data_IF_601471327960
#
_entry.id   IF_601471327960
#
_cell.length_a   1.000
_cell.length_b   1.000
_cell.length_c   1.000
_cell.angle_alpha   90.00
_cell.angle_beta   90.00
_cell.angle_gamma   90.00
#
_symmetry.space_group_name_H-M   'P 1'
#
loop_
_entity.id
_entity.type
_entity.pdbx_description
1 polymer ?
#
# COMPACT_ATOMS: atom_id res chain seq x y z
N UNK A 1 35.84 -2.09 -48.19
CA UNK A 1 34.39 -1.48 -48.37
C UNK A 1 33.56 -2.04 -47.35
N UNK A 2 33.78 -1.23 -46.16
CA UNK A 2 33.27 -1.66 -44.76
C UNK A 2 31.92 -1.28 -44.89
N UNK A 3 30.99 -1.33 -44.73
CA UNK A 3 29.38 -1.19 -44.22
C UNK A 3 29.26 -0.98 -42.64
N UNK A 4 29.50 0.63 -42.30
CA UNK A 4 28.64 0.36 -41.03
C UNK A 4 27.48 0.77 -41.31
N UNK A 5 26.60 -0.29 -40.48
CA UNK A 5 24.91 -0.59 -40.11
C UNK A 5 25.34 0.46 -38.80
N UNK A 6 24.45 1.43 -38.99
CA UNK A 6 24.25 2.34 -38.51
C UNK A 6 23.17 1.59 -36.85
N UNK A 7 22.89 1.10 -36.12
CA UNK A 7 21.86 1.02 -35.33
C UNK A 7 21.43 1.98 -34.46
N UNK A 8 20.10 2.62 -35.58
CA UNK A 8 19.75 3.56 -34.02
C UNK A 8 18.88 2.73 -33.30
N UNK A 9 19.46 2.52 -31.88
CA UNK A 9 18.66 2.55 -31.02
C UNK A 9 17.29 3.49 -30.35
N UNK A 10 16.19 2.60 -30.74
CA UNK A 10 15.22 3.73 -30.29
C UNK A 10 15.23 3.75 -28.91
N UNK A 11 15.71 4.52 -27.93
CA UNK A 11 15.58 4.16 -26.70
C UNK A 11 14.42 5.30 -26.08
N UNK A 12 13.72 4.19 -26.30
CA UNK A 12 11.96 4.29 -25.34
C UNK A 12 12.07 4.81 -23.69
N UNK A 13 12.54 6.05 -23.78
CA UNK A 13 12.83 6.86 -22.62
C UNK A 13 10.94 6.29 -21.59
N UNK A 14 11.11 5.28 -21.18
CA UNK A 14 9.54 5.50 -20.34
C UNK A 14 9.89 6.48 -19.00
N UNK A 15 9.06 7.28 -19.07
CA UNK A 15 8.68 8.35 -18.02
C UNK A 15 7.85 7.63 -17.08
N UNK A 16 8.68 7.38 -16.12
CA UNK A 16 7.44 7.11 -14.77
C UNK A 16 6.88 8.36 -14.42
N UNK A 17 5.44 7.73 -13.94
CA UNK A 17 5.00 9.25 -13.69
C UNK A 17 4.97 8.67 -12.19
N UNK A 18 5.17 10.04 -11.26
CA UNK A 18 5.36 9.89 -10.27
C UNK A 18 3.61 10.82 -9.38
N UNK A 19 3.59 10.36 -8.46
CA UNK A 19 2.00 11.10 -7.85
C UNK A 19 2.88 11.86 -6.85
N UNK A 20 2.30 12.56 -6.49
CA UNK A 20 2.88 14.10 -5.72
C UNK A 20 1.77 14.08 -4.27
N UNK A 21 2.47 14.20 -3.17
CA UNK A 21 1.85 14.24 -2.19
C UNK A 21 2.22 15.72 -1.29
N UNK A 22 1.53 15.67 0.08
CA UNK A 22 2.22 16.73 0.62
C UNK A 22 2.02 16.51 1.82
N UNK A 23 3.19 16.94 2.68
CA UNK A 23 3.25 17.10 4.52
C UNK A 23 3.00 18.60 4.88
N UNK A 24 2.26 19.13 5.79
CA UNK A 24 1.64 20.41 5.84
C UNK A 24 1.98 21.56 4.70
N UNK A 25 1.47 21.02 3.53
CA UNK A 25 1.65 21.94 2.34
C UNK A 25 2.86 21.44 1.02
N UNK A 26 3.76 21.29 2.71
CA UNK A 26 5.22 20.77 1.47
C UNK A 26 5.15 19.69 0.62
N UNK A 27 5.67 19.56 -0.50
CA UNK A 27 5.59 18.72 -1.92
C UNK A 27 6.26 17.78 -2.05
N UNK A 28 5.77 16.51 -2.25
CA UNK A 28 7.32 15.25 -2.01
C UNK A 28 6.44 14.19 -3.01
N UNK A 29 7.56 13.33 -3.88
CA UNK A 29 6.83 12.36 -4.49
C UNK A 29 7.19 10.95 -4.26
N UNK A 30 6.33 10.22 -4.94
CA UNK A 30 6.69 8.41 -4.76
C UNK A 30 6.85 8.19 -6.16
N UNK A 31 7.77 6.81 -5.92
CA UNK A 31 8.42 6.72 -6.71
C UNK A 31 7.65 6.02 -8.27
N UNK A 32 6.57 6.26 -7.93
CA UNK A 32 5.12 5.77 -9.26
C UNK A 32 3.64 6.28 -8.58
N UNK A 33 3.23 5.75 -9.67
CA UNK A 33 1.43 6.03 -9.55
C UNK A 33 1.36 4.73 -8.81
N UNK A 34 0.24 4.56 -8.66
CA UNK A 34 -1.08 3.55 -7.72
C UNK A 34 -1.32 2.40 -8.63
N UNK A 35 -1.54 1.08 -8.41
CA UNK A 35 -2.44 0.14 -9.11
C UNK A 35 -4.06 1.41 -9.76
N UNK A 36 -4.51 1.20 -10.89
CA UNK A 36 -6.12 1.77 -10.97
C UNK A 36 -7.23 1.23 -10.80
N UNK A 37 -8.13 1.42 -10.99
CA UNK A 37 -9.45 0.95 -10.90
C UNK A 37 -9.26 -0.11 -12.13
N UNK A 38 -9.45 -1.35 -12.06
CA UNK A 38 -9.74 -2.27 -13.10
C UNK A 38 -8.40 -2.96 -13.22
N UNK A 39 -7.30 -2.46 -13.15
CA UNK A 39 -5.83 -3.44 -13.12
C UNK A 39 -5.98 -4.21 -12.19
N UNK A 40 -5.40 -5.18 -12.18
CA UNK A 40 -4.46 -6.48 -11.84
C UNK A 40 -3.79 -5.78 -10.78
N UNK A 41 -4.01 -6.43 -9.22
CA UNK A 41 -3.24 -6.00 -7.95
C UNK A 41 -1.51 -6.48 -8.11
N UNK A 42 -0.91 -6.08 -7.99
CA UNK A 42 0.61 -6.37 -7.98
C UNK A 42 0.24 -7.42 -7.18
N UNK A 43 1.69 -8.73 -7.60
CA UNK A 43 1.80 -9.31 -6.56
C UNK A 43 2.43 -8.78 -5.57
N UNK A 44 2.48 -9.28 -4.20
CA UNK A 44 3.73 -9.20 -2.70
C UNK A 44 3.79 -10.13 -2.06
N UNK A 45 5.08 -9.98 -1.71
CA UNK A 45 5.66 -10.79 -0.45
C UNK A 45 5.96 -9.55 0.90
N UNK A 46 5.25 -10.24 2.35
CA UNK A 46 5.59 -9.24 3.01
C UNK A 46 5.59 -9.98 4.10
N UNK A 47 5.70 -9.27 5.78
CA UNK A 47 6.10 -10.39 6.44
C UNK A 47 5.01 -9.82 7.74
N UNK A 48 4.47 -11.32 8.23
CA UNK A 48 3.59 -11.12 9.15
C UNK A 48 3.84 -11.20 10.63
N UNK A 49 3.39 -10.78 11.61
CA UNK A 49 4.44 -10.59 13.21
C UNK A 49 4.52 -11.51 13.83
N UNK A 50 4.66 -12.77 13.04
CA UNK A 50 5.02 -14.41 13.35
C UNK A 50 6.31 -14.46 12.56
N UNK A 51 6.88 -13.27 11.63
CA UNK A 51 8.07 -13.17 10.67
C UNK A 51 8.16 -14.50 9.55
N UNK A 52 6.45 -14.96 9.07
CA UNK A 52 6.00 -15.53 8.32
C UNK A 52 5.52 -14.61 7.05
N UNK A 53 6.62 -15.01 5.86
CA UNK A 53 5.80 -14.75 4.36
C UNK A 53 4.45 -15.01 3.94
N UNK A 54 4.18 -14.09 3.73
CA UNK A 54 2.35 -13.85 3.31
C UNK A 54 2.89 -13.08 1.78
N UNK A 55 1.82 -13.87 0.97
CA UNK A 55 1.88 -13.09 -0.42
C UNK A 55 0.29 -12.85 -0.98
N UNK A 56 0.04 -12.42 -1.49
CA UNK A 56 -1.30 -11.78 -2.67
C UNK A 56 -1.61 -13.43 -2.74
N UNK A 57 -1.07 -14.12 -3.20
CA UNK A 57 -1.61 -15.27 -3.35
C UNK A 57 -2.74 -16.43 -2.24
N UNK A 58 -1.85 -16.29 -1.47
CA UNK A 58 -2.81 -16.29 0.23
C UNK A 58 -3.69 -16.19 0.20
N UNK A 59 -4.10 -15.10 -0.29
CA UNK A 59 -5.60 -14.68 -0.19
C UNK A 59 -6.86 -14.89 -1.30
N UNK A 60 -6.16 -16.15 -2.14
CA UNK A 60 -7.09 -16.26 -3.07
C UNK A 60 -8.36 -16.02 -3.12
N UNK A 61 -9.44 -16.11 -3.54
CA UNK A 61 -11.06 -16.01 -3.28
C UNK A 61 -11.45 -15.58 -2.55
N UNK A 62 -10.75 -14.06 -1.95
CA UNK A 62 -11.07 -13.63 -0.82
C UNK A 62 -11.00 -11.35 -1.30
N UNK A 63 -11.80 -11.01 -0.75
CA UNK A 63 -11.59 -9.68 -1.16
C UNK A 63 -11.00 -9.22 0.33
N UNK A 64 -9.86 -8.24 -0.39
CA UNK A 64 -9.04 -7.59 0.38
C UNK A 64 -9.17 -6.04 0.57
N UNK A 65 -8.66 -4.94 1.32
CA UNK A 65 -8.53 -3.92 2.26
C UNK A 65 -7.13 -3.69 2.32
N UNK A 66 -6.32 -3.11 1.78
CA UNK A 66 -5.27 -2.61 1.70
C UNK A 66 -5.07 -1.37 2.24
N UNK A 67 -5.09 -1.06 3.51
CA UNK A 67 -4.94 0.36 4.83
C UNK A 67 -3.27 -0.11 4.28
N UNK A 68 -2.39 0.83 3.57
CA UNK A 68 -0.96 0.95 3.64
C UNK A 68 -1.16 2.88 4.79
N UNK A 69 0.33 2.69 5.39
CA UNK A 69 0.51 3.84 5.74
C UNK A 69 2.03 4.15 6.39
N UNK A 70 3.06 5.59 6.47
CA UNK A 70 4.10 5.67 6.71
C UNK A 70 4.56 4.75 7.96
N UNK A 71 3.93 4.76 9.50
CA UNK A 71 4.13 4.45 10.03
C UNK A 71 2.73 4.31 11.27
N UNK A 72 2.97 2.32 11.99
CA UNK A 72 1.92 2.63 13.18
C UNK A 72 2.12 3.63 14.31
N UNK A 73 3.24 3.78 14.76
CA UNK A 73 3.51 4.99 15.45
C UNK A 73 3.51 6.61 15.21
N UNK A 74 2.09 6.67 14.32
CA UNK A 74 2.42 8.07 13.98
C UNK A 74 0.34 7.97 14.59
N UNK A 75 -0.21 9.19 15.03
CA UNK A 75 -1.84 9.26 15.31
C UNK A 75 -2.89 9.19 14.33
N UNK A 76 -2.32 9.72 12.90
CA UNK A 76 -3.50 8.96 12.09
C UNK A 76 -3.35 7.74 11.35
N UNK A 77 -2.33 7.38 11.69
CA UNK A 77 -2.44 6.01 11.01
C UNK A 77 -2.65 5.27 11.95
N UNK A 78 -2.25 4.82 12.97
CA UNK A 78 -3.09 4.00 14.25
C UNK A 78 -4.42 4.28 14.36
N UNK A 79 -5.32 5.70 14.12
CA UNK A 79 -6.37 5.94 13.72
C UNK A 79 -7.12 5.33 12.55
N UNK A 80 -5.97 5.14 11.64
CA UNK A 80 -6.86 4.13 10.53
C UNK A 80 -6.92 3.05 10.85
N UNK A 81 -6.03 2.38 11.37
CA UNK A 81 -6.25 0.75 12.04
C UNK A 81 -7.32 0.40 12.63
N UNK A 82 -7.16 1.27 13.62
CA UNK A 82 -8.74 1.03 14.54
C UNK A 82 -9.76 1.53 14.00
N UNK A 83 -10.09 2.24 13.03
CA UNK A 83 -11.11 2.94 12.43
C UNK A 83 -11.43 1.38 11.14
N UNK A 84 -10.61 0.49 10.58
CA UNK A 84 -10.67 -0.15 9.33
C UNK A 84 -10.84 -1.59 10.34
N UNK A 85 -10.64 -1.60 11.75
CA UNK A 85 -10.60 -3.26 12.62
C UNK A 85 -11.67 -2.72 12.91
N UNK A 86 -12.50 -1.70 13.51
CA UNK A 86 -14.13 -1.74 13.66
C UNK A 86 -14.69 -2.14 12.33
N UNK A 87 -14.54 -1.61 11.25
CA UNK A 87 -15.51 -1.83 10.37
C UNK A 87 -15.02 -3.47 9.57
N UNK A 88 -14.29 -3.94 9.71
CA UNK A 88 -13.63 -5.07 9.12
C UNK A 88 -15.00 -6.18 9.51
N UNK A 89 -15.61 -6.05 11.40
CA UNK A 89 -16.34 -6.93 11.56
C UNK A 89 -17.99 -7.35 10.56
N UNK A 90 -17.67 -6.39 10.05
CA UNK A 90 -19.52 -6.03 9.04
C UNK A 90 -18.62 -6.44 7.43
N UNK A 91 -17.78 -7.29 7.01
CA UNK A 91 -17.24 -7.21 6.10
C UNK A 91 -17.37 -8.79 5.44
N UNK A 92 -18.58 -9.35 4.46
CA UNK A 92 -18.26 -10.59 4.55
C UNK A 92 -17.04 -11.32 3.35
N UNK A 93 -16.73 -12.53 3.77
CA UNK A 93 -15.25 -12.90 2.72
C UNK A 93 -14.35 -11.49 2.44
N UNK A 94 -13.98 -10.87 3.11
CA UNK A 94 -12.68 -9.87 3.25
C UNK A 94 -11.88 -9.76 4.72
N UNK A 95 -10.76 -9.74 3.98
CA UNK A 95 -9.38 -9.60 4.99
C UNK A 95 -9.39 -8.16 4.68
N UNK A 96 -8.84 -7.33 5.85
CA UNK A 96 -8.47 -6.03 6.31
C UNK A 96 -6.45 -6.30 6.41
N UNK A 97 -5.75 -5.56 5.50
CA UNK A 97 -4.48 -5.79 5.60
C UNK A 97 -3.77 -4.32 5.63
N UNK A 98 -3.59 -3.92 7.30
CA UNK A 98 -2.91 -3.21 7.35
C UNK A 98 -1.12 -3.14 7.27
N UNK A 99 -0.51 -2.41 6.32
CA UNK A 99 0.25 -2.39 5.69
C UNK A 99 1.52 -1.00 5.61
N UNK A 100 2.93 -1.43 6.32
CA UNK A 100 3.73 -0.16 6.56
C UNK A 100 5.49 -0.80 6.67
N UNK A 101 6.37 0.28 6.30
CA UNK A 101 7.78 -0.29 6.76
C UNK A 101 8.15 -0.61 8.17
N UNK A 102 7.14 -0.27 9.44
CA UNK A 102 7.48 -0.61 10.51
C UNK A 102 8.10 -2.43 10.82
N UNK A 103 8.49 -2.61 11.75
CA UNK A 103 9.03 -3.87 12.26
C UNK A 103 7.71 -4.74 12.84
N UNK A 104 7.65 -5.85 11.88
CA UNK A 104 6.67 -7.09 12.54
C UNK A 104 6.39 -6.88 14.45
N UNK A 105 7.39 -6.71 14.82
CA UNK A 105 7.23 -6.61 16.55
C UNK A 105 6.83 -4.95 17.15
N UNK A 106 6.64 -4.36 16.24
CA UNK A 106 6.21 -3.24 16.46
C UNK A 106 4.54 -2.90 16.42
N UNK A 107 4.65 -3.89 14.97
CA UNK A 107 3.04 -3.82 14.09
C UNK A 107 2.27 -5.14 15.43
N UNK A 108 2.78 -5.50 16.08
CA UNK A 108 2.41 -6.78 16.89
C UNK A 108 2.31 -5.95 18.54
N UNK A 109 3.21 -5.09 18.93
CA UNK A 109 3.02 -4.11 20.07
C UNK A 109 1.47 -3.53 20.27
N UNK A 110 1.63 -2.98 19.22
CA UNK A 110 0.57 -2.33 19.01
C UNK A 110 -0.80 -2.73 18.69
N UNK A 111 -1.09 -3.98 18.04
CA UNK A 111 -2.53 -4.74 17.57
C UNK A 111 -2.97 -5.47 18.89
N UNK A 112 -1.65 -6.10 19.73
CA UNK A 112 -1.67 -6.69 20.97
C UNK A 112 -2.11 -6.07 22.18
N UNK A 113 -1.48 -4.37 22.15
CA UNK A 113 -1.89 -3.53 23.18
C UNK A 113 -3.27 -2.66 23.07
N UNK A 114 -3.82 -2.97 22.18
CA UNK A 114 -4.69 -2.32 21.76
C UNK A 114 -6.31 -3.25 21.51
N UNK A 115 -5.84 -4.37 21.40
CA UNK A 115 -7.11 -5.36 21.09
C UNK A 115 -7.29 -5.38 19.82
N UNK A 116 -6.86 -5.19 18.47
CA UNK A 116 -7.06 -5.25 17.85
C UNK A 116 -7.20 -6.28 17.05
N UNK A 117 -8.07 -7.27 16.66
CA UNK A 117 -8.19 -8.56 16.05
C UNK A 117 -8.96 -8.60 14.60
N UNK A 118 -9.32 -7.95 13.52
CA UNK A 118 -9.87 -7.78 12.56
C UNK A 118 -9.08 -7.59 11.58
N UNK A 119 -8.01 -6.92 12.12
CA UNK A 119 -7.11 -6.43 10.81
C UNK A 119 -5.53 -7.46 10.85
N UNK A 120 -4.87 -7.65 9.69
CA UNK A 120 -3.79 -8.09 9.89
C UNK A 120 -2.82 -7.04 9.63
N UNK A 121 -1.65 -6.82 10.32
CA UNK A 121 -0.81 -6.32 9.78
C UNK A 121 0.67 -7.22 9.54
N UNK A 122 1.06 -6.38 8.09
CA UNK A 122 1.94 -6.89 7.43
C UNK A 122 3.22 -5.67 6.94
N UNK A 123 4.47 -6.11 7.03
CA UNK A 123 5.56 -5.41 7.12
C UNK A 123 6.41 -5.50 5.37
N UNK A 124 6.56 -4.26 4.86
CA UNK A 124 7.41 -4.05 3.88
C UNK A 124 9.07 -3.82 4.32
N UNK A 125 9.30 -3.98 5.37
CA UNK A 125 11.14 -3.76 5.71
C UNK A 125 12.35 -4.33 5.23
N UNK A 126 11.93 -6.06 4.70
CA UNK A 126 12.73 -6.79 4.88
C UNK A 126 13.36 -6.56 3.40
N UNK A 127 12.27 -6.44 2.49
CA UNK A 127 13.06 -6.00 0.74
C UNK A 127 12.44 -5.16 0.16
N UNK A 128 11.30 -3.91 0.77
CA UNK A 128 11.21 -3.01 0.61
C UNK A 128 10.87 -2.79 -0.85
N UNK A 129 10.10 -4.09 -1.70
CA UNK A 129 10.03 -4.43 -2.75
C UNK A 129 8.43 -3.78 -2.99
N UNK A 130 7.19 -3.76 -2.24
CA UNK A 130 5.71 -3.37 -2.37
C UNK A 130 5.97 -2.55 -2.39
N UNK A 131 6.53 -1.24 -1.95
CA UNK A 131 6.43 -0.09 -1.91
C UNK A 131 6.84 0.43 -3.55
N UNK A 132 7.63 -0.18 -3.99
CA UNK A 132 7.98 0.05 -5.60
C UNK A 132 7.21 -0.44 -6.07
N UNK A 133 6.73 -1.64 -6.58
CA UNK A 133 5.75 -2.29 -7.19
C UNK A 133 3.93 -1.68 -7.53
N UNK A 134 3.75 -1.31 -6.26
CA UNK A 134 2.13 -0.40 -5.96
C UNK A 134 2.80 1.34 -6.19
N UNK A 135 4.23 1.58 -6.64
CA UNK A 135 4.44 3.28 -7.09
C UNK A 135 4.23 3.82 -5.46
N UNK A 136 4.62 3.36 -4.06
CA UNK A 136 3.80 4.34 -3.11
C UNK A 136 5.16 4.57 -2.09
N UNK A 137 5.97 4.12 -2.65
CA UNK A 137 7.18 4.65 -1.73
C UNK A 137 8.05 5.90 -1.94
N UNK A 138 7.56 6.56 -0.93
CA UNK A 138 8.32 8.13 -0.44
C UNK A 138 9.59 8.27 -1.11
N UNK A 139 9.88 9.19 -2.53
CA UNK A 139 11.00 9.23 -2.77
C UNK A 139 12.07 10.07 -2.02
N UNK A 140 11.34 11.61 -1.99
CA UNK A 140 11.84 12.36 -1.13
C UNK A 140 11.17 12.72 0.40
N UNK A 141 11.18 14.28 0.68
CA UNK A 141 11.30 15.01 1.85
C UNK A 141 11.68 14.09 3.10
N UNK A 142 10.59 14.40 4.56
CA UNK A 142 11.38 13.91 5.55
C UNK A 142 10.67 12.80 5.94
N UNK A 143 9.55 12.14 5.25
CA UNK A 143 9.52 10.57 4.94
C UNK A 143 9.81 9.79 3.91
N UNK A 144 11.12 10.24 3.26
CA UNK A 144 11.59 9.28 2.36
C UNK A 144 11.86 7.56 2.94
N UNK A 145 11.60 6.99 1.78
CA UNK A 145 11.80 5.23 2.17
C UNK A 145 10.30 4.72 2.97
N UNK A 146 9.66 5.21 3.14
CA UNK A 146 8.35 5.10 3.80
C UNK A 146 7.65 4.80 2.62
N UNK A 147 6.40 4.32 3.32
CA UNK A 147 5.08 4.02 2.68
C UNK A 147 3.89 5.36 2.26
N UNK A 148 3.54 5.76 1.34
CA UNK A 148 2.83 6.50 1.18
C UNK A 148 1.83 6.50 2.06
N UNK A 149 -0.29 7.41 2.65
CA UNK A 149 -0.76 6.76 2.70
C UNK A 149 -1.99 6.61 1.59
N UNK A 150 -2.41 5.12 1.85
CA UNK A 150 -3.21 4.79 0.61
C UNK A 150 -3.86 3.70 0.88
N UNK A 151 -5.20 3.49 0.32
CA UNK A 151 -6.24 2.67 0.61
C UNK A 151 -6.32 1.98 -0.79
N UNK A 152 -6.25 0.63 -1.21
CA UNK A 152 -6.86 0.17 -1.98
C UNK A 152 -7.70 -1.19 -1.75
N UNK A 153 -8.90 -1.63 -2.83
CA UNK A 153 -9.43 -2.02 -2.22
C UNK A 153 -9.49 -3.25 -3.49
N UNK A 154 -9.18 -4.74 -3.58
CA UNK A 154 -8.98 -5.64 -4.40
C UNK A 154 -10.12 -6.86 -4.26
N UNK A 155 -10.53 -7.70 -5.52
CA UNK A 155 -11.93 -8.83 -5.20
C UNK A 155 -11.16 -9.67 -5.64
N UNK A 156 -12.11 -10.75 -5.37
CA UNK A 156 -11.52 -12.28 -5.05
C UNK A 156 -10.73 -12.74 -6.28
N UNK A 157 -10.66 -11.98 -7.68
CA UNK A 157 -9.97 -12.38 -8.66
C UNK A 157 -8.82 -11.58 -8.87
N UNK A 158 -8.27 -10.70 -7.90
CA UNK A 158 -7.53 -10.13 -7.46
C UNK A 158 -7.40 -8.36 -8.46
N UNK A 159 -8.23 -7.92 -8.69
CA UNK A 159 -8.47 -6.48 -9.19
C UNK A 159 -8.96 -5.80 -8.30
N UNK A 160 -8.38 -4.41 -8.54
CA UNK A 160 -8.40 -3.13 -8.20
C UNK A 160 -9.98 -3.02 -8.51
N UNK A 161 -11.02 -2.67 -7.38
CA UNK A 161 -12.11 -2.11 -7.41
C UNK A 161 -12.30 -0.60 -6.89
N UNK A 162 -11.22 -0.16 -5.73
CA UNK A 162 -10.63 1.36 -5.13
C UNK A 162 -9.26 1.22 -5.18
N UNK A 163 -8.80 2.66 -5.96
CA UNK A 163 -7.54 3.05 -5.43
C UNK A 163 -7.34 4.35 -5.11
N UNK A 164 -6.96 4.57 -4.21
CA UNK A 164 -7.34 6.20 -3.26
C UNK A 164 -5.52 6.40 -2.61
N UNK A 165 -4.99 7.24 -2.78
CA UNK A 165 -3.62 8.05 -2.22
C UNK A 165 -4.27 9.50 -2.00
N UNK A 166 -3.64 9.31 -0.41
CA UNK A 166 -4.15 10.87 0.12
C UNK A 166 -3.20 11.63 0.14
N UNK A 167 -3.84 12.56 -0.60
CA UNK A 167 -2.75 13.52 -1.30
C UNK A 167 -2.09 14.30 -0.42
N UNK A 168 -2.58 14.84 1.23
CA UNK A 168 -2.29 15.28 2.37
C UNK A 168 -1.84 14.07 3.62
N UNK A 169 -0.78 13.79 3.37
CA UNK A 169 -0.23 12.53 4.28
C UNK A 169 -0.76 12.44 5.73
N UNK A 170 -0.97 13.69 6.34
CA UNK A 170 -1.31 14.00 7.44
C UNK A 170 -2.64 13.92 7.43
N UNK A 171 -3.89 13.60 6.40
CA UNK A 171 -4.99 13.63 6.62
C UNK A 171 -5.81 11.84 6.76
N UNK A 172 -6.76 11.54 7.21
CA UNK A 172 -7.41 10.13 7.23
C UNK A 172 -8.05 10.16 5.99
N UNK A 173 -8.10 8.87 5.35
CA UNK A 173 -8.57 8.15 4.33
C UNK A 173 -10.01 8.41 3.79
N UNK A 174 -10.67 8.22 2.86
CA UNK A 174 -12.32 8.17 2.39
C UNK A 174 -12.55 6.89 2.86
N UNK A 175 -12.86 6.03 3.74
CA UNK A 175 -12.83 4.96 4.24
C UNK A 175 -14.43 4.60 3.90
N UNK A 176 -15.26 5.49 3.23
CA UNK A 176 -16.74 4.96 3.04
C UNK A 176 -16.64 4.90 2.14
N UNK A 177 -15.95 5.83 1.19
CA UNK A 177 -15.69 5.16 -0.65
C UNK A 177 -15.03 3.95 -0.88
N UNK A 178 -13.58 3.62 -0.25
CA UNK A 178 -13.42 2.59 -0.05
C UNK A 178 -14.64 1.17 0.00
N UNK A 179 -14.86 1.33 1.07
CA UNK A 179 -15.41 0.15 1.61
C UNK A 179 -16.97 -0.37 1.06
N UNK A 180 -17.24 0.93 0.09
CA UNK A 180 -19.10 0.87 -0.51
C UNK A 180 -18.68 0.18 -1.72
N UNK A 181 -17.51 -0.12 -2.33
CA UNK A 181 -16.78 -1.22 -3.21
C UNK A 181 -17.40 -2.31 -3.36
N UNK A 182 -17.32 -2.22 -2.20
CA UNK A 182 -17.58 -3.92 -1.06
C UNK A 182 -19.14 -4.46 -1.01
N UNK A 183 -19.73 -3.52 -1.31
CA UNK A 183 -21.39 -3.71 -0.75
C UNK A 183 -22.08 -3.83 -2.32
#
# INVERSE_FOLDING_TARGET
>A
MIALISFAGLICTFKIKMATITLKGEAFNTVGELPKEGDKAPDFQLLNSSLETVKLSDYKGKRLVLNIFPSIDTNVCATSVRNFNKRAKDLENTEVLCISRDLPFAQKRFTDGEKLSEVITLSDFQTQQFGKDYGLEIENGPFKNLLSRVVIVVDEEGKVLHSQQVTEIADEPDYLSALKTLL
#
